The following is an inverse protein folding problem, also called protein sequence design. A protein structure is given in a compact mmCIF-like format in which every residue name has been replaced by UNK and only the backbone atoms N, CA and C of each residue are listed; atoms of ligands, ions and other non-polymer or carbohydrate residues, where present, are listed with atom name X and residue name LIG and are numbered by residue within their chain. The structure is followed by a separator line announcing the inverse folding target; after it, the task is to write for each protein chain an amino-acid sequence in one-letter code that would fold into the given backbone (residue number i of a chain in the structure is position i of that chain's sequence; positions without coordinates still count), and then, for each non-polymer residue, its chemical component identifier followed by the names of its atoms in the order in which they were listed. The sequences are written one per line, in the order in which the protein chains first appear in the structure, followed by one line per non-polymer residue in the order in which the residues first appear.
data_IF_856402582937
#
_entry.id   IF_856402582937
#
_cell.length_a   1.000
_cell.length_b   1.000
_cell.length_c   1.000
_cell.angle_alpha   90.00
_cell.angle_beta   90.00
_cell.angle_gamma   90.00
#
_symmetry.space_group_name_H-M   'P 1'
#
loop_
_entity.id
_entity.type
_entity.pdbx_description
1 polymer ?
#
# COMPACT_ATOMS: atom_id res chain seq x y z
N UNK A 1 -14.78 14.38 -5.22
CA UNK A 1 -13.62 15.16 -4.70
C UNK A 1 -12.94 16.42 -5.87
N UNK A 2 -13.08 17.22 -4.77
CA UNK A 2 -12.34 18.74 -5.64
C UNK A 2 -10.96 18.83 -6.30
N UNK A 3 -10.86 18.80 -7.50
CA UNK A 3 -8.86 18.62 -7.69
C UNK A 3 -8.54 19.29 -7.03
N UNK A 4 -8.88 20.55 -6.20
CA UNK A 4 -7.90 21.30 -4.70
C UNK A 4 -7.93 20.99 -4.11
N UNK A 5 -8.64 19.60 -3.57
CA UNK A 5 -8.56 18.94 -2.50
C UNK A 5 -7.17 17.56 -2.85
N UNK A 6 -7.03 17.39 -3.73
CA UNK A 6 -6.31 16.50 -4.15
C UNK A 6 -5.24 17.20 -4.27
N UNK A 7 -4.98 18.55 -4.56
CA UNK A 7 -3.44 19.49 -4.85
C UNK A 7 -3.54 19.27 -3.30
N UNK A 8 -3.97 19.74 -2.33
CA UNK A 8 -3.87 20.25 -0.82
C UNK A 8 -3.14 18.76 -0.09
N UNK A 9 -3.70 17.68 -0.73
CA UNK A 9 -3.52 16.09 -0.08
C UNK A 9 -2.23 16.18 -0.23
N UNK A 10 -1.69 15.86 -1.39
CA UNK A 10 -0.39 16.05 -2.22
C UNK A 10 0.94 16.60 -1.60
N UNK A 11 0.27 17.73 -1.26
CA UNK A 11 1.33 18.84 -0.51
C UNK A 11 1.36 18.45 0.54
N UNK A 12 0.34 17.87 1.69
CA UNK A 12 0.67 17.54 2.96
C UNK A 12 1.48 16.33 3.04
N UNK A 13 1.20 15.57 2.44
CA UNK A 13 2.01 14.03 2.09
C UNK A 13 3.80 14.01 2.05
N UNK A 14 3.49 15.31 0.90
CA UNK A 14 4.91 15.59 0.78
C UNK A 14 5.66 16.56 1.91
N UNK A 15 5.03 17.02 2.23
CA UNK A 15 5.61 17.80 3.70
C UNK A 15 5.96 16.35 4.71
N UNK A 16 4.90 16.10 5.34
CA UNK A 16 4.87 15.05 6.23
C UNK A 16 5.97 14.05 5.92
N UNK A 17 6.25 13.87 4.75
CA UNK A 17 7.42 12.78 4.26
C UNK A 17 8.94 13.24 4.69
N UNK A 18 8.99 15.16 4.21
CA UNK A 18 9.79 15.51 4.25
C UNK A 18 10.56 15.63 5.95
N UNK A 19 9.57 16.27 6.56
CA UNK A 19 9.71 16.36 8.26
C UNK A 19 10.12 14.99 8.64
N UNK A 20 9.72 13.93 8.55
CA UNK A 20 9.83 12.79 9.26
C UNK A 20 11.23 12.53 8.78
N UNK A 21 12.25 12.64 7.66
CA UNK A 21 13.23 12.49 7.38
C UNK A 21 14.12 13.00 7.99
N UNK A 22 13.87 14.39 8.71
CA UNK A 22 14.39 15.49 9.41
C UNK A 22 14.60 15.01 10.80
N UNK A 23 13.24 14.76 11.13
CA UNK A 23 13.33 13.90 12.73
C UNK A 23 13.12 12.72 13.37
N UNK A 24 13.39 11.67 12.36
CA UNK A 24 13.62 10.59 12.61
C UNK A 24 13.74 9.54 11.78
N UNK A 25 15.31 9.64 11.13
CA UNK A 25 15.77 8.89 9.64
C UNK A 25 15.60 7.22 10.52
N UNK A 26 14.98 6.71 11.25
CA UNK A 26 15.21 5.34 11.89
C UNK A 26 13.87 4.66 12.07
N UNK A 27 13.01 5.84 12.60
CA UNK A 27 11.49 5.72 12.89
C UNK A 27 10.78 5.62 12.05
N UNK A 28 10.52 4.10 11.27
CA UNK A 28 9.51 4.00 10.00
C UNK A 28 7.74 4.06 10.63
N UNK A 29 7.63 5.32 10.29
CA UNK A 29 5.59 5.48 10.06
C UNK A 29 5.93 6.83 9.21
N UNK A 30 6.18 7.19 7.91
CA UNK A 30 5.61 8.11 7.66
C UNK A 30 5.76 7.95 5.93
N UNK A 31 4.22 7.62 6.17
CA UNK A 31 3.88 6.93 4.44
C UNK A 31 2.39 7.39 4.45
N UNK A 32 2.30 7.17 3.19
CA UNK A 32 0.90 6.40 2.71
C UNK A 32 0.39 5.11 3.14
N UNK A 33 -0.43 4.90 4.08
CA UNK A 33 -0.84 3.05 4.50
C UNK A 33 -1.91 3.09 3.63
N UNK A 34 -1.71 2.07 3.06
CA UNK A 34 -2.78 0.91 2.02
C UNK A 34 -3.33 0.11 2.02
N UNK A 35 -4.57 -0.26 3.05
CA UNK A 35 -4.90 -1.25 3.32
C UNK A 35 -6.38 -1.64 2.01
N UNK A 36 -5.87 -2.52 1.77
CA UNK A 36 -6.57 -3.84 0.94
C UNK A 36 -7.40 -4.54 0.82
N UNK A 37 -8.60 -4.77 1.18
CA UNK A 37 -9.62 -5.47 1.78
C UNK A 37 -10.50 -6.13 0.01
N UNK A 38 -9.26 -7.58 -0.04
CA UNK A 38 -9.40 -8.24 -1.26
C UNK A 38 -10.81 -9.29 -0.45
N UNK A 39 -11.74 -9.34 -1.42
CA UNK A 39 -12.42 -10.53 -1.11
C UNK A 39 -12.82 -11.86 -2.15
N UNK A 40 -13.18 -12.87 -1.83
CA UNK A 40 -13.76 -13.69 -3.65
C UNK A 40 -15.18 -13.95 -3.34
N UNK A 41 -15.26 -15.18 -3.58
CA UNK A 41 -16.96 -14.81 -4.36
C UNK A 41 -18.20 -15.10 -3.19
N UNK A 42 -17.25 -15.61 -2.30
CA UNK A 42 -18.13 -15.77 -1.02
C UNK A 42 -18.18 -14.66 0.31
N UNK A 43 -17.49 -13.73 -0.17
CA UNK A 43 -17.15 -12.18 0.67
C UNK A 43 -16.27 -12.87 1.56
N UNK A 44 -15.47 -14.07 1.42
CA UNK A 44 -14.43 -13.99 2.72
C UNK A 44 -12.72 -13.39 2.29
N UNK A 45 -12.06 -12.92 3.37
CA UNK A 45 -10.72 -12.54 2.93
C UNK A 45 -10.14 -13.10 2.28
N UNK A 46 -9.01 -12.87 0.58
CA UNK A 46 -8.17 -13.40 0.10
C UNK A 46 -7.13 -13.76 0.24
N UNK A 47 -6.76 -15.33 0.94
CA UNK A 47 -5.73 -15.56 1.32
C UNK A 47 -4.38 -16.07 0.44
N UNK A 48 -5.21 -16.64 -0.87
CA UNK A 48 -4.43 -17.57 -1.23
C UNK A 48 -4.62 -17.05 -3.07
N UNK A 49 -4.09 -17.23 -3.89
CA UNK A 49 -3.91 -17.00 -5.50
C UNK A 49 -3.51 -18.49 -5.82
N UNK A 50 -3.77 -18.56 -7.33
CA UNK A 50 -3.50 -20.12 -7.86
C UNK A 50 -4.37 -21.28 -7.41
N UNK A 51 -3.59 -22.32 -8.14
CA UNK A 51 -4.52 -24.00 -7.97
C UNK A 51 -3.23 -24.63 -7.63
N UNK A 52 -3.76 -25.89 -6.95
CA UNK A 52 -3.14 -27.18 -6.47
C UNK A 52 -1.55 -26.88 -6.13
N UNK A 53 -0.66 -27.08 -6.57
CA UNK A 53 0.93 -27.17 -6.23
C UNK A 53 1.39 -25.61 -6.36
N UNK A 54 0.99 -25.00 -7.79
CA UNK A 54 1.52 -23.57 -7.40
C UNK A 54 0.52 -22.64 -6.67
N UNK A 55 -0.08 -22.86 -5.81
CA UNK A 55 -0.81 -22.12 -4.69
C UNK A 55 -0.72 -21.34 -3.23
N UNK A 56 -0.34 -19.75 -3.80
CA UNK A 56 0.81 -19.19 -2.61
C UNK A 56 -0.36 -18.22 -2.01
N UNK A 57 0.60 -17.31 -0.98
CA UNK A 57 -0.19 -16.34 -0.57
C UNK A 57 -0.53 -14.81 -0.88
N UNK A 58 -1.81 -14.90 -1.31
CA UNK A 58 -2.18 -13.54 -2.50
C UNK A 58 -1.46 -12.14 -1.40
N UNK A 59 -0.71 -12.04 -0.14
CA UNK A 59 -0.30 -11.27 -0.05
C UNK A 59 1.36 -11.19 -0.46
N UNK A 60 2.03 -11.77 -0.92
CA UNK A 60 3.09 -12.17 -1.49
C UNK A 60 3.24 -11.97 -2.61
N UNK A 61 2.36 -13.03 -3.34
CA UNK A 61 2.04 -12.16 -4.93
C UNK A 61 1.98 -10.69 -4.83
N UNK A 62 0.71 -10.06 -3.86
CA UNK A 62 0.36 -8.82 -4.36
C UNK A 62 1.94 -7.73 -4.32
N UNK A 63 2.52 -7.84 -3.26
CA UNK A 63 3.76 -7.00 -2.87
C UNK A 63 4.75 -7.55 -3.66
N UNK A 64 5.18 -8.71 -4.58
CA UNK A 64 6.39 -8.89 -5.39
C UNK A 64 6.18 -8.82 -6.13
N UNK A 65 4.55 -8.89 -7.02
CA UNK A 65 4.81 -9.00 -8.82
C UNK A 65 3.66 -7.94 -9.32
N UNK A 66 2.61 -7.38 -8.45
CA UNK A 66 1.48 -6.72 -8.80
C UNK A 66 1.66 -4.76 -8.08
N UNK A 67 2.45 -5.08 -6.88
CA UNK A 67 2.49 -3.86 -6.86
C UNK A 67 3.24 -2.42 -7.50
N UNK A 68 2.53 -1.22 -8.03
CA UNK A 68 3.61 -0.76 -8.69
C UNK A 68 4.64 -0.16 -7.97
N UNK A 69 6.17 0.29 -8.71
CA UNK A 69 7.95 0.05 -7.59
C UNK A 69 7.21 1.08 -6.80
N UNK A 70 6.56 2.81 -6.51
CA UNK A 70 6.34 3.15 -6.00
C UNK A 70 5.51 2.60 -4.77
N UNK A 71 4.77 1.48 -4.66
CA UNK A 71 4.44 1.00 -3.64
C UNK A 71 4.87 0.13 -2.88
N UNK A 72 6.22 -0.46 -3.33
CA UNK A 72 7.05 -1.22 -2.50
C UNK A 72 8.14 -0.89 -1.31
N UNK A 73 8.53 0.51 -1.83
CA UNK A 73 9.50 1.20 -0.37
C UNK A 73 8.24 1.97 0.42
#
# INVERSE_FOLDING_TARGET
MNPRDLLRFAERVRLASEAARVEDPGGGTFGIEVELNVLDGELRPVRRVGFGPERRSFADHLLEERLPAWARD
#
